data_IF_608795766771
#
_entry.id   IF_608795766771
#
_cell.length_a   1.000
_cell.length_b   1.000
_cell.length_c   1.000
_cell.angle_alpha   90.00
_cell.angle_beta   90.00
_cell.angle_gamma   90.00
#
_symmetry.space_group_name_H-M   'P 1'
#
loop_
_entity.id
_entity.type
_entity.pdbx_description
1 polymer ?
#
# COMPACT_ATOMS: atom_id res chain seq x y z
N UNK A 1 3.51 6.95 16.26
CA UNK A 1 3.07 5.51 15.53
C UNK A 1 3.47 5.39 14.37
N UNK A 2 3.61 4.08 13.73
CA UNK A 2 4.83 3.75 12.74
C UNK A 2 3.98 3.63 11.31
N UNK A 3 3.42 3.78 10.92
CA UNK A 3 2.81 3.51 9.37
C UNK A 3 3.78 2.90 8.29
N UNK A 4 3.74 2.03 7.57
CA UNK A 4 4.23 1.00 7.00
C UNK A 4 3.35 1.39 5.65
N UNK A 5 4.49 1.56 4.31
CA UNK A 5 3.26 1.47 3.23
C UNK A 5 4.05 0.59 2.32
N UNK A 6 3.42 -0.18 1.21
CA UNK A 6 3.56 -1.11 0.69
C UNK A 6 3.07 -0.92 -1.02
N UNK A 7 3.99 -0.77 -1.77
CA UNK A 7 3.72 -0.82 -3.15
C UNK A 7 3.03 -1.82 -3.69
N UNK A 8 2.08 -2.65 -4.73
CA UNK A 8 1.68 -4.22 -4.88
C UNK A 8 1.52 -3.97 -6.19
N UNK A 9 2.69 -5.16 -6.68
CA UNK A 9 3.27 -5.27 -8.19
C UNK A 9 2.09 -5.74 -9.02
N UNK A 10 0.96 -5.85 -8.83
CA UNK A 10 0.25 -6.59 -9.76
C UNK A 10 -0.42 -6.34 -11.04
N UNK A 11 -0.71 -6.67 -11.73
CA UNK A 11 -1.48 -6.16 -13.40
C UNK A 11 -2.56 -4.69 -12.88
N UNK A 12 -2.97 -4.64 -11.54
CA UNK A 12 -3.62 -3.23 -10.91
C UNK A 12 -2.36 -3.26 -10.01
N UNK A 13 -1.84 -2.02 -9.68
CA UNK A 13 -1.06 -1.22 -9.05
C UNK A 13 -1.81 -0.81 -7.64
N UNK A 14 -1.08 -1.24 -6.38
CA UNK A 14 -1.97 -0.16 -5.44
C UNK A 14 -0.85 -0.12 -4.51
N UNK A 15 -1.21 1.09 -3.73
CA UNK A 15 -0.68 1.34 -2.43
C UNK A 15 -1.35 1.13 -1.51
N UNK A 16 -1.11 0.30 -0.36
CA UNK A 16 -1.28 -0.03 0.69
C UNK A 16 -0.72 0.51 1.94
N UNK A 17 -1.28 0.96 2.81
CA UNK A 17 -0.70 1.23 3.98
C UNK A 17 -1.35 0.58 5.65
N UNK A 18 -0.21 0.46 6.15
CA UNK A 18 -0.96 -0.40 7.48
C UNK A 18 0.03 0.82 8.37
N UNK A 19 -1.37 0.78 9.23
CA UNK A 19 -1.54 2.16 10.24
C UNK A 19 -2.50 1.32 11.77
N UNK A 20 -2.11 1.49 12.84
CA UNK A 20 -2.95 0.83 13.95
C UNK A 20 -3.61 0.13 13.46
N UNK A 21 -3.01 -1.51 13.38
CA UNK A 21 -3.68 -2.98 13.11
C UNK A 21 -4.64 -2.39 12.19
N UNK A 22 -4.78 -1.63 10.98
CA UNK A 22 -5.70 -1.46 10.19
C UNK A 22 -4.64 -1.66 8.68
N UNK A 23 -4.96 -2.35 7.84
CA UNK A 23 -4.34 -1.94 5.94
C UNK A 23 -5.97 -1.15 5.57
N UNK A 24 -5.15 -0.16 4.73
CA UNK A 24 -5.85 0.22 3.63
C UNK A 24 -5.56 0.46 2.60
N UNK A 25 -6.46 0.41 1.12
CA UNK A 25 -6.07 0.84 -0.07
C UNK A 25 -6.03 2.10 0.06
N UNK A 26 -5.30 3.24 -1.10
CA UNK A 26 -5.41 4.12 -1.66
C UNK A 26 -6.47 4.08 -2.83
N UNK A 27 -7.08 4.98 -2.95
CA UNK A 27 -8.06 5.11 -4.19
C UNK A 27 -8.69 6.45 -4.62
N UNK A 28 -8.21 6.84 -5.76
CA UNK A 28 -8.93 8.08 -6.40
C UNK A 28 -10.03 8.83 -5.77
N UNK A 29 -11.19 8.17 -5.85
CA UNK A 29 -12.41 8.49 -5.54
C UNK A 29 -12.75 8.87 -4.00
N UNK A 30 -12.04 8.10 -3.20
CA UNK A 30 -12.22 8.03 -1.88
C UNK A 30 -11.39 8.26 -1.02
N UNK A 31 -9.81 8.52 -1.10
CA UNK A 31 -8.75 7.97 -1.18
C UNK A 31 -8.28 7.06 0.07
N UNK A 32 -8.11 7.19 1.31
CA UNK A 32 -7.43 5.97 1.91
C UNK A 32 -9.17 4.92 1.87
N UNK A 33 -8.68 3.55 1.90
CA UNK A 33 -10.22 2.84 2.27
C UNK A 33 -9.42 1.78 2.89
N UNK A 34 -10.03 1.47 3.78
CA UNK A 34 -9.81 0.43 4.74
C UNK A 34 -10.27 -0.85 3.82
N UNK A 35 -9.61 -2.05 3.90
CA UNK A 35 -9.69 -3.59 3.35
C UNK A 35 -8.56 -4.37 4.67
N UNK A 36 -9.25 -4.84 5.46
CA UNK A 36 -8.48 -6.16 5.95
C UNK A 36 -8.19 -7.27 4.93
N UNK A 37 -8.57 -7.55 4.21
CA UNK A 37 -7.79 -8.25 3.13
C UNK A 37 -6.07 -8.51 2.84
N UNK A 38 -5.50 -7.33 2.99
CA UNK A 38 -4.29 -7.12 2.44
C UNK A 38 -3.49 -7.08 3.89
N UNK A 39 -4.24 -7.14 5.19
CA UNK A 39 -3.18 -7.20 6.15
C UNK A 39 -3.07 -9.16 6.30
N UNK A 40 -3.72 -10.26 6.22
CA UNK A 40 -2.96 -11.59 5.62
C UNK A 40 -2.38 -12.00 4.90
N UNK A 41 -2.36 -11.14 3.64
CA UNK A 41 -1.83 -11.51 2.53
C UNK A 41 0.10 -10.64 2.23
N UNK A 42 -0.37 -9.37 3.44
CA UNK A 42 1.29 -8.92 3.75
C UNK A 42 2.12 -9.99 4.63
N UNK A 43 1.07 -9.99 5.79
CA UNK A 43 2.10 -10.31 6.76
C UNK A 43 1.76 -12.20 7.17
N UNK A 44 1.43 -12.83 6.23
CA UNK A 44 0.82 -14.17 6.77
C UNK A 44 0.75 -15.41 5.67
N UNK A 45 0.61 -14.71 4.49
CA UNK A 45 0.85 -15.45 3.19
C UNK A 45 1.72 -15.26 2.19
N UNK A 46 1.84 -16.71 1.28
CA UNK A 46 2.76 -16.28 0.16
C UNK A 46 3.02 -15.59 -0.73
N UNK A 47 1.90 -14.51 -0.78
CA UNK A 47 2.02 -13.52 -1.46
C UNK A 47 3.34 -12.60 -1.38
N UNK A 48 3.90 -12.67 -2.68
CA UNK A 48 5.53 -11.95 -2.47
C UNK A 48 5.31 -10.70 -3.37
N UNK A 49 4.46 -10.65 -4.07
CA UNK A 49 4.52 -9.30 -5.12
C UNK A 49 4.08 -8.01 -4.67
N UNK A 50 4.76 -7.29 -3.91
CA UNK A 50 4.68 -6.18 -3.10
C UNK A 50 6.63 -6.12 -2.95
N UNK A 51 6.11 -4.16 -2.80
CA UNK A 51 7.72 -3.72 -1.81
C UNK A 51 6.75 -2.84 -0.67
N UNK A 52 7.91 -3.14 0.34
CA UNK A 52 7.88 -1.65 1.44
C UNK A 52 8.26 -0.65 0.91
N UNK A 53 7.89 0.68 0.99
CA UNK A 53 8.38 1.79 0.36
C UNK A 53 8.12 2.86 1.49
N UNK A 54 9.01 3.77 1.19
CA UNK A 54 8.95 5.07 2.23
C UNK A 54 7.61 6.16 1.45
N UNK A 55 7.06 6.76 3.10
CA UNK A 55 5.84 7.14 3.02
C UNK A 55 6.13 7.96 1.73
N UNK A 56 7.22 8.93 1.08
CA UNK A 56 7.52 10.04 0.29
C UNK A 56 7.19 9.16 -0.97
N UNK A 57 8.13 7.32 -1.18
CA UNK A 57 7.68 7.20 -2.99
C UNK A 57 6.13 6.26 -2.37
N UNK A 58 5.82 6.61 -1.68
CA UNK A 58 3.96 6.00 -1.64
C UNK A 58 3.38 6.91 -2.28
N UNK A 59 3.91 8.13 -1.79
CA UNK A 59 2.78 9.47 -2.24
C UNK A 59 3.49 9.63 -3.78
N UNK A 60 4.62 9.65 -3.99
CA UNK A 60 5.11 9.72 -5.75
C UNK A 60 3.37 8.84 -6.38
N UNK A 61 3.56 7.77 -6.21
CA UNK A 61 3.05 6.66 -6.51
C UNK A 61 1.73 7.38 -6.82
N UNK A 62 1.08 7.59 -5.65
CA UNK A 62 -0.63 8.03 -5.33
C UNK A 62 -0.84 9.17 -6.56
N UNK A 63 0.75 10.70 -6.81
CA UNK A 63 0.60 11.25 -7.68
C UNK A 63 1.11 11.12 -9.01
N UNK A 64 1.18 9.63 -9.18
CA UNK A 64 1.56 9.14 -10.98
C UNK A 64 2.86 9.77 -11.34
N UNK A 65 4.02 10.49 -10.20
CA UNK A 65 5.02 10.62 -10.20
C UNK A 65 6.44 9.48 -10.59
N UNK A 66 7.12 9.52 -11.32
CA UNK A 66 8.40 8.54 -11.37
C UNK A 66 9.45 9.15 -10.37
N UNK A 67 9.70 8.04 -9.71
CA UNK A 67 10.97 8.77 -8.45
C UNK A 67 12.21 8.51 -9.65
N UNK A 68 12.64 9.68 -9.85
CA UNK A 68 13.79 10.77 -10.41
C UNK A 68 15.12 10.24 -9.86
#
# INVERSE_FOLDING_TARGET
MMTKYFFIKTEHPKIVRYSNGMTEVYTVEEGWVEQEGWYDRLFFNDFSDFEEVTEREANMFILGLKAT
#
